data_IF_510562101661
#
_entry.id   IF_510562101661
#
_cell.length_a   1.000
_cell.length_b   1.000
_cell.length_c   1.000
_cell.angle_alpha   90.00
_cell.angle_beta   90.00
_cell.angle_gamma   90.00
#
_symmetry.space_group_name_H-M   'P 1'
#
loop_
_entity.id
_entity.type
_entity.pdbx_description
1 polymer ?
#
# COMPACT_ATOMS: atom_id res chain seq x y z
N UNK A 1 32.38 20.00 -16.35
CA UNK A 1 31.69 20.91 -16.68
C UNK A 1 29.96 20.81 -16.90
N UNK A 2 29.43 21.08 -15.51
CA UNK A 2 27.88 20.78 -15.71
C UNK A 2 27.79 21.45 -16.45
N UNK A 3 26.44 20.84 -17.43
CA UNK A 3 25.99 21.81 -18.85
C UNK A 3 24.70 22.42 -18.47
N UNK A 4 24.10 22.29 -16.93
CA UNK A 4 22.99 22.53 -16.76
C UNK A 4 23.73 23.16 -15.60
N UNK A 5 23.15 24.61 -15.45
CA UNK A 5 22.82 25.24 -14.24
C UNK A 5 21.94 24.94 -12.77
N UNK A 6 22.28 24.39 -11.28
CA UNK A 6 21.69 23.97 -10.69
C UNK A 6 20.15 24.74 -10.27
N UNK A 7 20.19 25.82 -10.27
CA UNK A 7 19.12 26.83 -10.35
C UNK A 7 18.20 26.57 -11.43
N UNK A 8 18.46 26.51 -12.82
CA UNK A 8 17.68 25.66 -13.61
C UNK A 8 17.49 24.05 -13.67
N UNK A 9 17.88 23.23 -12.95
CA UNK A 9 17.67 21.95 -12.80
C UNK A 9 16.20 21.95 -11.84
N UNK A 10 16.87 22.69 -10.81
CA UNK A 10 15.90 22.53 -9.02
C UNK A 10 15.07 23.50 -9.90
N UNK A 11 14.56 24.21 -10.76
CA UNK A 11 13.25 24.96 -11.29
C UNK A 11 12.62 23.87 -12.41
N UNK A 12 13.91 23.06 -12.69
CA UNK A 12 12.75 22.14 -13.83
C UNK A 12 12.52 20.85 -13.14
N UNK A 13 13.12 20.31 -11.83
CA UNK A 13 12.64 19.62 -11.21
C UNK A 13 10.73 20.14 -10.90
N UNK A 14 11.01 21.40 -10.24
CA UNK A 14 9.41 21.86 -9.23
C UNK A 14 8.72 21.70 -10.52
N UNK A 15 8.97 22.51 -11.69
CA UNK A 15 8.12 22.53 -12.95
C UNK A 15 7.57 21.26 -13.27
N UNK A 16 8.48 20.16 -13.23
CA UNK A 16 8.69 18.38 -13.82
C UNK A 16 7.40 18.43 -13.00
N UNK A 17 7.40 18.26 -11.18
CA UNK A 17 6.68 17.55 -10.59
C UNK A 17 5.35 18.18 -10.18
N UNK A 18 5.33 19.80 -10.68
CA UNK A 18 3.74 20.47 -10.53
C UNK A 18 2.90 19.97 -11.65
N UNK A 19 3.77 19.63 -12.95
CA UNK A 19 2.79 19.52 -14.32
C UNK A 19 2.47 17.70 -13.81
N UNK A 20 3.32 16.83 -13.13
CA UNK A 20 2.74 15.32 -12.75
C UNK A 20 1.93 15.66 -11.92
N UNK A 21 1.67 16.04 -10.80
CA UNK A 21 0.89 16.35 -9.76
C UNK A 21 -0.48 16.82 -10.04
N UNK A 22 -0.61 17.67 -11.07
CA UNK A 22 -1.84 18.27 -11.83
C UNK A 22 -2.46 17.32 -12.88
N UNK A 23 -1.75 16.30 -13.44
CA UNK A 23 -1.94 15.00 -14.35
C UNK A 23 -2.70 14.23 -13.44
N UNK A 24 -1.83 13.79 -12.15
CA UNK A 24 -2.63 12.66 -11.32
C UNK A 24 -3.80 13.08 -10.83
N UNK A 25 -3.48 14.41 -10.44
CA UNK A 25 -5.29 15.40 -9.89
C UNK A 25 -6.60 15.06 -10.77
N UNK A 26 -6.33 15.07 -12.14
CA UNK A 26 -7.09 14.93 -13.07
C UNK A 26 -7.31 13.71 -13.27
N UNK A 27 -6.52 12.71 -13.29
CA UNK A 27 -6.79 10.99 -13.55
C UNK A 27 -7.68 10.78 -12.03
N UNK A 28 -7.37 11.28 -10.56
CA UNK A 28 -8.23 10.71 -9.42
C UNK A 28 -9.71 11.52 -9.61
N UNK A 29 -9.86 13.04 -10.46
CA UNK A 29 -10.94 12.80 -10.48
C UNK A 29 -12.02 13.39 -11.45
N UNK A 30 -11.57 12.28 -12.45
CA UNK A 30 -11.83 11.70 -13.52
C UNK A 30 -12.10 12.70 -15.00
N UNK A 31 -11.69 13.57 -14.75
CA UNK A 31 -11.84 14.88 -15.99
C UNK A 31 -11.37 14.16 -16.93
N UNK A 32 -12.51 14.91 -18.37
CA UNK A 32 -11.66 14.58 -19.61
C UNK A 32 -10.63 14.83 -20.34
N UNK A 33 -9.54 13.82 -20.25
CA UNK A 33 -8.25 13.98 -20.53
C UNK A 33 -7.13 13.81 -19.70
N UNK A 34 -7.38 13.40 -18.84
CA UNK A 34 -6.42 13.23 -17.17
C UNK A 34 -5.64 11.96 -17.38
N UNK A 35 -6.20 11.13 -18.50
CA UNK A 35 -5.03 10.20 -18.57
C UNK A 35 -3.99 11.01 -19.80
N UNK A 36 -4.56 11.43 -20.61
CA UNK A 36 -3.21 12.09 -21.23
C UNK A 36 -2.21 13.11 -20.62
N UNK A 37 -2.89 14.54 -19.81
CA UNK A 37 -2.27 15.08 -18.96
C UNK A 37 -1.18 14.19 -18.11
N UNK A 38 -1.39 13.41 -17.70
CA UNK A 38 -0.50 11.93 -16.44
C UNK A 38 0.59 11.59 -17.43
N UNK A 39 0.20 10.72 -18.62
CA UNK A 39 1.27 10.63 -19.16
C UNK A 39 2.34 11.91 -19.49
N UNK A 40 2.05 12.96 -20.14
CA UNK A 40 2.41 13.95 -20.85
C UNK A 40 3.69 14.42 -18.93
N UNK A 41 3.01 14.27 -18.07
CA UNK A 41 3.54 14.26 -16.70
C UNK A 41 4.53 13.60 -16.67
N UNK A 42 4.56 12.36 -16.62
CA UNK A 42 5.80 11.53 -16.31
C UNK A 42 6.39 11.45 -17.07
N UNK A 43 6.27 11.79 -18.45
CA UNK A 43 6.98 11.43 -19.81
C UNK A 43 8.32 13.17 -19.75
N UNK A 44 7.59 13.81 -18.63
CA UNK A 44 7.97 15.29 -18.81
C UNK A 44 9.23 14.99 -17.66
N UNK A 45 8.86 14.17 -16.86
CA UNK A 45 9.77 13.72 -15.49
C UNK A 45 10.50 12.59 -15.77
N UNK A 46 10.48 11.67 -16.78
CA UNK A 46 11.26 10.76 -16.89
C UNK A 46 12.83 11.71 -18.02
N UNK A 47 12.22 12.35 -18.49
CA UNK A 47 13.47 13.08 -19.34
C UNK A 47 13.95 14.16 -18.44
N UNK A 48 13.63 14.65 -17.44
CA UNK A 48 14.22 15.53 -16.36
C UNK A 48 15.40 14.58 -15.57
N UNK A 49 14.94 13.50 -14.91
CA UNK A 49 15.43 12.46 -14.82
C UNK A 49 16.58 11.56 -15.32
N UNK A 50 16.64 11.38 -16.78
CA UNK A 50 17.48 11.32 -17.53
C UNK A 50 18.33 12.59 -17.49
N UNK A 51 18.20 13.92 -17.77
CA UNK A 51 18.90 14.98 -18.00
C UNK A 51 19.70 14.73 -16.36
N UNK A 52 19.20 14.81 -14.74
CA UNK A 52 19.81 14.64 -13.47
C UNK A 52 21.24 13.68 -13.60
N UNK A 53 21.00 12.39 -14.39
CA UNK A 53 21.76 11.57 -14.01
C UNK A 53 23.31 11.87 -15.45
N UNK A 54 23.39 12.95 -15.80
CA UNK A 54 24.53 13.46 -16.52
C UNK A 54 25.04 14.88 -15.48
N UNK A 55 24.29 15.07 -14.67
CA UNK A 55 24.98 16.16 -13.91
C UNK A 55 25.71 15.65 -12.98
N UNK A 56 26.86 16.03 -12.36
CA UNK A 56 27.79 15.46 -11.50
C UNK A 56 27.52 15.86 -10.34
N UNK A 57 26.93 14.38 -9.48
CA UNK A 57 26.88 14.53 -7.96
C UNK A 57 27.74 15.44 -7.64
N UNK A 58 27.56 16.14 -6.73
CA UNK A 58 27.85 17.50 -5.75
C UNK A 58 29.19 16.93 -5.24
N UNK A 59 30.19 17.19 -4.67
CA UNK A 59 31.51 17.17 -3.97
C UNK A 59 30.54 17.19 -2.56
N UNK A 60 30.39 16.41 -1.77
CA UNK A 60 29.87 16.42 -0.21
C UNK A 60 31.17 17.40 0.17
N UNK A 61 30.45 18.15 1.36
CA UNK A 61 31.05 19.46 1.69
C UNK A 61 31.97 19.07 2.59
N UNK A 62 33.20 19.29 2.94
CA UNK A 62 34.13 18.70 3.24
C UNK A 62 34.03 19.07 4.99
N UNK A 63 33.13 18.36 5.51
CA UNK A 63 32.81 18.70 7.07
C UNK A 63 33.97 18.43 8.22
N UNK A 64 35.35 18.21 7.50
CA UNK A 64 36.35 18.43 7.92
C UNK A 64 37.18 19.29 8.34
N UNK A 65 36.61 20.18 7.40
CA UNK A 65 37.06 21.57 7.43
C UNK A 65 36.25 22.71 9.13
N UNK A 66 35.35 21.84 9.43
CA UNK A 66 34.08 22.77 10.36
C UNK A 66 34.55 21.62 11.79
N UNK A 67 34.68 20.54 11.64
CA UNK A 67 34.83 19.66 12.98
C UNK A 67 36.20 18.92 12.72
N UNK A 68 37.24 19.39 13.15
CA UNK A 68 38.31 18.37 13.34
C UNK A 68 38.36 16.78 14.18
N UNK A 69 37.24 17.05 15.13
CA UNK A 69 37.68 16.09 15.99
C UNK A 69 36.98 14.89 15.42
N UNK A 70 36.33 15.03 14.05
CA UNK A 70 36.17 13.41 13.57
C UNK A 70 37.14 13.29 12.69
N UNK A 71 37.95 13.34 12.68
CA UNK A 71 39.75 13.47 11.65
C UNK A 71 40.08 12.59 12.59
N UNK A 72 40.25 11.32 13.09
CA UNK A 72 40.99 10.68 13.69
C UNK A 72 40.66 9.54 14.54
N UNK A 73 40.01 8.66 13.63
CA UNK A 73 39.19 7.38 14.84
C UNK A 73 39.80 6.21 14.40
N UNK A 74 41.27 6.09 15.68
CA UNK A 74 41.55 4.86 16.07
C UNK A 74 41.25 4.16 17.74
N UNK A 75 40.01 3.27 17.28
CA UNK A 75 40.22 2.92 19.20
C UNK A 75 41.25 1.87 20.03
N UNK A 76 41.50 2.82 21.10
CA UNK A 76 42.13 1.70 21.25
C UNK A 76 41.49 0.54 22.47
N UNK A 77 42.78 -0.27 22.38
CA UNK A 77 42.20 -1.73 23.02
C UNK A 77 42.13 -2.04 24.53
N UNK A 78 41.44 -2.95 24.78
CA UNK A 78 41.44 -3.06 26.59
C UNK A 78 42.71 -4.10 26.67
N UNK A 79 43.32 -3.38 27.84
CA UNK A 79 44.29 -4.14 28.41
C UNK A 79 43.64 -4.76 30.43
N UNK A 80 43.76 -5.64 30.71
CA UNK A 80 43.12 -6.19 31.66
C UNK A 80 44.57 -6.62 32.90
N UNK A 81 44.12 -6.50 33.51
CA UNK A 81 44.63 -6.57 35.12
C UNK A 81 43.62 -6.61 36.43
N UNK A 82 44.03 -8.13 36.57
CA UNK A 82 43.30 -9.05 37.89
C UNK A 82 44.15 -8.46 39.11
N UNK A 83 43.02 -8.58 40.30
CA UNK A 83 43.76 -8.95 41.86
C UNK A 83 42.63 -8.44 42.63
N UNK A 84 42.60 -9.71 43.28
CA UNK A 84 41.86 -9.78 44.19
C UNK A 84 41.15 -9.98 45.78
N UNK A 85 40.27 -10.42 46.21
CA UNK A 85 39.58 -10.16 46.99
C UNK A 85 39.80 -10.59 48.20
N UNK A 86 40.05 -9.69 49.36
CA UNK A 86 40.24 -9.97 50.62
C UNK A 86 40.21 -8.30 50.99
N UNK A 87 38.64 -7.83 51.73
CA UNK A 87 38.43 -7.09 52.67
C UNK A 87 37.14 -6.67 52.22
N UNK A 88 35.72 -7.12 52.54
CA UNK A 88 34.84 -6.63 51.29
C UNK A 88 33.87 -5.71 52.27
N UNK A 89 34.28 -5.83 53.51
CA UNK A 89 33.13 -5.25 54.68
C UNK A 89 33.26 -4.23 55.03
N UNK A 90 34.63 -3.70 55.54
CA UNK A 90 35.16 -2.74 56.48
C UNK A 90 35.75 -1.11 55.39
N UNK A 91 36.51 -1.94 54.33
CA UNK A 91 37.30 -1.00 53.08
C UNK A 91 35.75 -0.55 52.35
N UNK A 92 34.66 -1.31 51.92
CA UNK A 92 33.23 -0.51 51.58
C UNK A 92 32.95 0.82 51.90
N UNK A 93 32.51 0.64 53.50
CA UNK A 93 32.35 1.89 54.32
C UNK A 93 32.98 2.82 54.07
N UNK A 94 34.31 2.47 54.38
CA UNK A 94 35.53 3.88 54.92
C UNK A 94 35.83 4.20 53.17
N UNK A 95 35.37 3.35 52.07
CA UNK A 95 35.95 3.79 50.92
C UNK A 95 34.57 4.31 50.20
N UNK A 96 33.28 4.11 50.63
CA UNK A 96 32.16 4.77 50.32
C UNK A 96 31.95 6.29 50.96
N UNK A 97 32.43 6.53 52.39
CA UNK A 97 32.88 7.55 53.27
C UNK A 97 33.64 8.30 52.72
N UNK A 98 34.87 7.73 52.42
CA UNK A 98 36.20 7.96 51.57
C UNK A 98 35.81 8.65 50.14
N UNK A 99 34.68 7.68 49.10
CA UNK A 99 34.22 7.98 48.38
C UNK A 99 33.03 9.56 48.23
N UNK A 100 32.01 9.59 49.25
CA UNK A 100 31.19 10.54 49.69
C UNK A 100 32.37 12.03 50.34
N UNK A 101 33.41 11.93 50.59
CA UNK A 101 34.52 12.75 51.32
C UNK A 101 35.18 13.24 50.12
N UNK A 102 35.22 12.39 49.39
CA UNK A 102 36.82 13.06 48.35
C UNK A 102 35.95 13.14 46.88
N UNK A 103 34.92 12.54 46.69
CA UNK A 103 33.91 13.30 45.43
C UNK A 103 33.15 14.13 46.37
N UNK A 104 33.59 15.27 46.48
CA UNK A 104 32.55 16.45 47.02
C UNK A 104 31.28 15.94 46.05
N UNK A 105 30.52 15.74 47.05
CA UNK A 105 28.96 15.97 46.03
C UNK A 105 28.95 17.50 46.19
N UNK A 106 29.56 18.25 45.58
CA UNK A 106 29.59 19.32 45.05
C UNK A 106 28.16 20.03 44.54
N UNK A 107 27.18 20.70 44.89
CA UNK A 107 26.28 21.27 44.36
C UNK A 107 25.76 20.96 42.77
N UNK A 108 27.06 20.89 41.77
CA UNK A 108 26.84 20.86 40.62
C UNK A 108 26.55 18.98 40.40
N UNK A 109 27.13 18.24 41.07
CA UNK A 109 27.19 16.68 40.69
C UNK A 109 25.72 16.99 41.19
N UNK A 110 24.94 17.33 42.24
CA UNK A 110 23.50 16.71 42.58
C UNK A 110 22.60 17.60 41.27
N UNK A 111 22.86 18.93 40.68
CA UNK A 111 22.88 19.69 39.96
C UNK A 111 22.44 18.57 39.02
N UNK A 112 23.56 18.43 38.22
CA UNK A 112 23.63 17.60 37.73
C UNK A 112 23.02 16.06 37.20
N UNK A 113 22.78 15.62 38.33
CA UNK A 113 21.85 13.95 38.32
C UNK A 113 20.57 14.76 38.52
N UNK A 114 19.89 15.90 39.08
CA UNK A 114 18.68 16.27 38.72
C UNK A 114 18.25 16.97 37.14
N UNK A 115 19.26 17.29 36.99
CA UNK A 115 18.84 17.67 35.24
C UNK A 115 19.20 16.45 34.20
N UNK A 116 19.97 15.04 34.75
CA UNK A 116 19.89 14.26 34.08
C UNK A 116 18.48 12.79 34.03
N UNK A 117 17.97 13.11 35.58
CA UNK A 117 16.71 12.89 36.11
C UNK A 117 15.73 13.13 35.04
N UNK A 118 15.41 14.65 35.04
CA UNK A 118 14.71 15.77 34.23
C UNK A 118 14.57 15.52 33.15
N UNK A 119 15.84 15.28 32.16
CA UNK A 119 15.86 15.24 31.06
C UNK A 119 15.40 13.55 30.30
N UNK A 120 16.13 12.75 31.79
CA UNK A 120 14.91 11.41 31.35
C UNK A 120 13.67 11.31 31.47
N UNK A 121 12.96 12.02 32.34
CA UNK A 121 11.83 11.98 32.50
C UNK A 121 10.98 13.11 31.29
N UNK A 122 11.72 14.16 30.76
CA UNK A 122 10.75 14.91 29.76
C UNK A 122 11.17 13.96 28.16
N UNK A 123 12.55 12.71 27.84
CA UNK A 123 12.48 11.88 27.54
C UNK A 123 11.25 10.88 27.31
N UNK A 124 11.15 10.16 27.80
CA UNK A 124 9.84 9.42 28.92
C UNK A 124 8.85 9.84 28.21
N UNK A 125 8.64 11.23 28.62
CA UNK A 125 7.19 11.60 28.02
C UNK A 125 7.27 11.81 26.95
N UNK A 126 8.12 12.21 26.19
CA UNK A 126 7.94 12.34 24.34
C UNK A 126 7.95 10.67 24.07
N UNK A 127 8.40 10.00 24.28
CA UNK A 127 7.71 8.37 24.31
C UNK A 127 6.31 8.44 23.98
N UNK A 128 5.41 8.46 25.63
CA UNK A 128 3.87 8.72 25.04
C UNK A 128 3.50 8.60 23.87
N UNK A 129 3.21 9.79 23.25
CA UNK A 129 2.66 10.21 21.83
C UNK A 129 3.09 9.73 21.10
N UNK A 130 4.65 8.93 21.10
CA UNK A 130 5.32 8.48 20.00
C UNK A 130 4.58 6.93 19.83
N UNK A 131 3.70 6.44 20.98
CA UNK A 131 3.20 4.71 21.18
C UNK A 131 1.70 5.05 20.51
N UNK A 132 1.11 6.20 21.04
CA UNK A 132 -0.60 5.96 20.67
C UNK A 132 -0.29 6.30 18.86
N UNK A 133 0.45 7.14 18.21
CA UNK A 133 0.64 7.10 16.87
C UNK A 133 1.79 6.34 16.15
N UNK A 134 2.33 5.10 16.86
CA UNK A 134 2.86 3.66 16.33
C UNK A 134 0.78 2.76 16.34
N UNK A 135 0.25 3.31 17.27
CA UNK A 135 -0.79 2.28 17.47
C UNK A 135 -1.89 2.76 15.92
N UNK A 136 -2.04 3.89 15.90
CA UNK A 136 -3.00 4.70 14.89
C UNK A 136 -2.72 4.31 13.22
N UNK A 137 -1.12 4.07 13.77
CA UNK A 137 -0.23 3.54 12.03
C UNK A 137 -0.43 2.26 12.21
N UNK A 138 -0.22 1.12 13.26
CA UNK A 138 -0.93 -0.28 13.05
C UNK A 138 -1.89 -0.45 12.67
N UNK A 139 -3.58 0.50 13.27
CA UNK A 139 -4.55 0.41 12.52
C UNK A 139 -4.94 0.51 11.62
N UNK A 140 -4.61 2.04 10.92
CA UNK A 140 -4.56 2.46 9.50
C UNK A 140 -4.09 1.20 8.45
N UNK A 141 -2.95 0.37 8.95
CA UNK A 141 -2.30 -0.51 7.57
C UNK A 141 -3.41 -2.15 8.23
N UNK A 142 -4.05 -2.37 8.90
CA UNK A 142 -5.08 -2.98 9.11
C UNK A 142 -6.42 -2.87 9.08
N UNK A 143 -6.84 -1.42 8.55
CA UNK A 143 -8.18 -1.10 7.79
C UNK A 143 -7.62 -1.07 6.64
N UNK A 144 -6.79 -0.57 6.22
CA UNK A 144 -6.35 -0.74 4.69
C UNK A 144 -6.29 -2.68 4.13
N UNK A 145 -5.74 -3.09 4.75
CA UNK A 145 -5.86 -4.96 4.67
C UNK A 145 -7.62 -5.34 4.80
N UNK A 146 -8.27 -4.55 5.64
CA UNK A 146 -9.36 -5.21 5.38
C UNK A 146 -10.21 -4.64 4.27
N UNK A 147 -9.27 -3.14 3.74
CA UNK A 147 -10.54 -2.68 2.35
C UNK A 147 -9.93 -3.36 1.41
N UNK A 148 -8.73 -3.57 1.22
CA UNK A 148 -8.34 -4.53 0.09
C UNK A 148 -9.55 -5.41 -0.08
N UNK A 149 -9.39 -6.39 1.04
CA UNK A 149 -10.29 -7.56 1.01
C UNK A 149 -11.82 -7.58 0.45
N UNK A 150 -11.76 -6.53 1.17
CA UNK A 150 -13.37 -6.21 0.31
C UNK A 150 -13.39 -5.62 -1.08
N UNK A 151 -12.15 -4.61 -1.65
CA UNK A 151 -12.43 -4.42 -2.44
C UNK A 151 -12.26 -5.80 -3.75
N UNK A 152 -11.73 -6.87 -3.15
CA UNK A 152 -11.90 -7.90 -3.58
C UNK A 152 -12.60 -8.14 -3.83
N UNK A 153 -13.54 -9.07 -2.68
CA UNK A 153 -14.71 -9.69 -2.59
C UNK A 153 -16.05 -8.66 -3.59
N UNK A 154 -16.12 -7.44 -3.46
CA UNK A 154 -16.47 -6.42 -4.70
C UNK A 154 -15.92 -6.72 -5.92
N UNK A 155 -14.74 -7.15 -6.33
CA UNK A 155 -14.43 -7.66 -7.79
C UNK A 155 -15.27 -8.84 -8.13
N UNK A 156 -14.74 -9.78 -7.28
CA UNK A 156 -15.53 -10.80 -7.40
C UNK A 156 -16.70 -11.02 -7.14
N UNK A 157 -17.87 -10.55 -7.10
CA UNK A 157 -19.02 -10.18 -6.90
C UNK A 157 -19.56 -9.63 -8.38
N UNK A 158 -18.90 -8.86 -9.01
CA UNK A 158 -19.15 -8.00 -10.04
C UNK A 158 -18.71 -8.96 -11.41
N UNK A 159 -17.84 -10.17 -11.08
CA UNK A 159 -17.55 -11.04 -12.11
C UNK A 159 -18.60 -11.88 -12.12
N UNK A 160 -19.18 -12.45 -10.68
CA UNK A 160 -20.34 -12.84 -10.41
C UNK A 160 -21.28 -13.00 -11.27
N UNK A 161 -22.05 -11.27 -11.30
CA UNK A 161 -23.02 -10.76 -11.73
C UNK A 161 -22.78 -10.71 -13.14
N UNK A 162 -21.23 -10.52 -13.87
CA UNK A 162 -21.57 -10.48 -15.05
C UNK A 162 -21.62 -11.80 -15.87
N UNK A 163 -21.10 -13.43 -14.96
CA UNK A 163 -21.11 -14.32 -15.61
C UNK A 163 -22.72 -14.80 -15.07
N UNK A 164 -23.58 -14.28 -14.25
CA UNK A 164 -24.41 -14.99 -13.88
C UNK A 164 -25.59 -14.37 -14.63
N UNK A 165 -25.41 -12.90 -15.68
CA UNK A 165 -25.64 -12.45 -16.66
C UNK A 165 -25.91 -12.98 -18.20
N UNK A 166 -24.67 -13.22 -18.42
CA UNK A 166 -24.22 -14.16 -19.39
C UNK A 166 -25.16 -15.69 -19.63
N UNK A 167 -24.99 -16.25 -18.02
CA UNK A 167 -25.81 -17.40 -18.12
C UNK A 167 -27.73 -17.17 -18.16
N UNK A 168 -27.91 -16.06 -17.89
CA UNK A 168 -29.19 -15.93 -17.94
C UNK A 168 -29.39 -15.55 -19.46
N UNK A 169 -29.05 -14.97 -19.55
CA UNK A 169 -28.92 -14.71 -21.36
C UNK A 169 -28.71 -15.80 -22.36
N UNK A 170 -28.24 -17.06 -22.05
CA UNK A 170 -28.01 -18.26 -22.68
C UNK A 170 -29.22 -19.17 -22.39
N UNK A 171 -29.49 -18.56 -20.83
CA UNK A 171 -31.01 -19.74 -20.35
C UNK A 171 -31.97 -18.96 -21.42
N UNK A 172 -32.33 -17.88 -21.41
CA UNK A 172 -33.33 -17.06 -22.19
C UNK A 172 -33.09 -17.84 -23.66
N UNK A 173 -31.86 -17.61 -24.02
CA UNK A 173 -32.25 -17.85 -25.67
C UNK A 173 -32.47 -19.62 -25.71
N UNK A 174 -31.97 -20.43 -24.99
CA UNK A 174 -32.56 -21.49 -25.20
C UNK A 174 -33.99 -22.12 -24.34
N UNK A 175 -34.74 -21.29 -23.74
CA UNK A 175 -35.64 -21.13 -23.42
C UNK A 175 -36.78 -20.81 -24.69
N UNK A 176 -36.03 -19.66 -25.16
CA UNK A 176 -37.14 -18.99 -26.76
C UNK A 176 -36.33 -20.19 -27.86
N UNK A 177 -35.53 -21.03 -27.75
CA UNK A 177 -35.55 -21.98 -29.22
C UNK A 177 -36.26 -23.20 -28.52
N UNK A 178 -36.73 -23.71 -27.71
CA UNK A 178 -37.31 -24.91 -27.36
C UNK A 178 -38.97 -24.49 -27.26
N UNK A 179 -39.33 -23.24 -27.19
CA UNK A 179 -40.40 -22.82 -27.32
C UNK A 179 -40.75 -23.07 -28.48
N UNK A 180 -40.13 -22.67 -29.66
CA UNK A 180 -40.44 -22.25 -30.60
C UNK A 180 -40.30 -23.57 -31.71
N UNK A 181 -39.33 -24.49 -31.03
CA UNK A 181 -39.46 -26.50 -31.07
C UNK A 181 -40.65 -27.17 -30.76
N UNK A 182 -41.28 -26.65 -29.77
CA UNK A 182 -42.18 -27.21 -29.04
C UNK A 182 -43.37 -26.95 -29.79
N UNK A 183 -43.45 -25.43 -30.46
CA UNK A 183 -44.78 -24.83 -31.12
C UNK A 183 -44.54 -25.68 -32.22
N UNK A 184 -42.98 -25.88 -33.08
CA UNK A 184 -43.55 -26.66 -34.27
C UNK A 184 -43.74 -28.22 -34.20
N UNK A 185 -43.51 -28.89 -33.26
CA UNK A 185 -43.81 -30.04 -32.31
C UNK A 185 -45.24 -30.62 -32.72
N UNK A 186 -46.34 -29.07 -31.31
CA UNK A 186 -47.20 -29.02 -31.43
C UNK A 186 -48.37 -28.82 -32.85
N UNK A 187 -47.51 -27.81 -33.30
CA UNK A 187 -48.30 -28.17 -34.64
C UNK A 187 -48.37 -29.10 -35.67
N UNK A 188 -47.24 -29.57 -35.50
CA UNK A 188 -46.93 -31.23 -36.38
C UNK A 188 -48.21 -32.14 -35.87
N UNK A 189 -48.07 -32.42 -34.43
CA UNK A 189 -49.17 -33.29 -34.13
C UNK A 189 -50.37 -32.75 -34.52
N UNK A 190 -50.81 -31.65 -33.75
CA UNK A 190 -52.39 -31.09 -35.10
C UNK A 190 -52.43 -31.90 -36.21
N UNK A 191 -51.57 -31.16 -37.22
CA UNK A 191 -51.56 -31.42 -38.51
C UNK A 191 -51.87 -33.51 -38.46
N UNK A 192 -51.08 -34.05 -37.79
CA UNK A 192 -51.37 -35.65 -37.84
C UNK A 192 -52.73 -36.10 -37.25
N UNK A 193 -53.09 -35.19 -35.91
CA UNK A 193 -54.26 -35.68 -35.03
C UNK A 193 -55.49 -35.50 -36.61
N UNK A 194 -55.73 -34.45 -37.02
CA UNK A 194 -56.22 -34.04 -38.09
C UNK A 194 -56.58 -34.83 -39.61
N UNK A 195 -55.31 -35.35 -39.80
CA UNK A 195 -55.02 -36.13 -41.07
C UNK A 195 -55.48 -37.48 -40.45
N UNK A 196 -55.74 -38.02 -39.68
CA UNK A 196 -55.97 -39.34 -38.61
C UNK A 196 -57.72 -38.94 -39.14
N UNK A 197 -58.43 -38.18 -37.84
CA UNK A 197 -59.71 -37.50 -37.82
C UNK A 197 -60.43 -37.99 -39.82
N UNK A 198 -59.86 -36.93 -40.43
CA UNK A 198 -60.04 -37.11 -41.77
C UNK A 198 -60.30 -38.71 -42.55
N UNK A 199 -58.92 -39.21 -42.27
CA UNK A 199 -59.02 -40.64 -42.69
C UNK A 199 -60.07 -41.48 -42.38
N UNK A 200 -60.45 -41.19 -40.71
CA UNK A 200 -61.57 -42.09 -39.82
C UNK A 200 -62.74 -41.57 -40.44
N UNK A 201 -62.90 -40.23 -40.23
CA UNK A 201 -63.99 -39.49 -41.29
C UNK A 201 -64.35 -40.22 -42.65
N UNK A 202 -63.50 -40.07 -44.09
CA UNK A 202 -63.87 -41.12 -45.05
C UNK A 202 -63.73 -42.49 -44.88
N UNK A 203 -63.91 -42.99 -43.78
CA UNK A 203 -63.92 -44.41 -43.62
C UNK A 203 -65.12 -44.74 -42.82
N UNK A 204 -66.01 -43.93 -41.97
CA UNK A 204 -66.92 -44.08 -41.77
C UNK A 204 -68.14 -43.86 -42.30
N UNK A 205 -67.52 -42.78 -43.48
CA UNK A 205 -68.26 -42.29 -45.14
C UNK A 205 -68.69 -43.09 -45.84
N UNK A 206 -67.67 -44.07 -46.08
CA UNK A 206 -67.33 -45.14 -47.09
C UNK A 206 -68.29 -46.07 -46.15
N UNK A 207 -68.51 -46.66 -44.93
CA UNK A 207 -69.13 -47.44 -44.42
C UNK A 207 -70.19 -47.64 -44.62
N UNK A 208 -70.96 -46.06 -44.10
CA UNK A 208 -72.56 -46.15 -44.20
C UNK A 208 -72.94 -45.52 -45.01
N UNK A 209 -72.26 -45.72 -46.62
CA UNK A 209 -72.75 -45.06 -48.02
C UNK A 209 -72.71 -46.98 -48.39
N UNK A 210 -72.11 -48.16 -47.53
CA UNK A 210 -72.13 -49.51 -48.02
C UNK A 210 -73.61 -49.95 -48.00
N UNK A 211 -74.57 -49.59 -46.41
CA UNK A 211 -75.20 -50.48 -46.46
C UNK A 211 -76.83 -49.35 -47.01
#
# INVERSE_FOLDING_TARGET
>A
MALISKKVMNFAYGMGAAVVIVGALFKIQHWTGGSELLVVGLLTEAFIFALSAFDNSDEELDWTLVYPELAGGEAKQKSKKTADASDADGLLSQKLDTMLKEAKIDGELMASLGNSIKNFESAAKGIAPTVDSLASTRKYSEELTKAAAQMESLNNLYKLQLESASVNAEANKDIAENAAMLKQQMQSMTANIASLNAVYGGMLSAMSNKG
#
